data_IF_679447792342
#
_entry.id   IF_679447792342
#
_cell.length_a   1.000
_cell.length_b   1.000
_cell.length_c   1.000
_cell.angle_alpha   90.00
_cell.angle_beta   90.00
_cell.angle_gamma   90.00
#
_symmetry.space_group_name_H-M   'P 1'
#
loop_
_entity.id
_entity.type
_entity.pdbx_description
1 polymer ?
#
# COMPACT_ATOMS: atom_id res chain seq x y z
N UNK A 1 1.12 -15.27 -15.44
CA UNK A 1 1.20 -14.88 -13.84
C UNK A 1 2.64 -14.90 -13.34
N UNK A 2 3.14 -15.81 -13.52
CA UNK A 2 5.30 -15.32 -13.44
C UNK A 2 5.22 -13.52 -13.91
N UNK A 3 5.62 -13.33 -14.78
CA UNK A 3 6.01 -11.96 -14.77
C UNK A 3 4.69 -11.04 -14.37
N UNK A 4 3.97 -11.29 -14.18
CA UNK A 4 2.96 -10.12 -13.24
C UNK A 4 3.43 -10.60 -11.63
N UNK A 5 3.80 -11.51 -11.09
CA UNK A 5 4.03 -11.55 -9.87
C UNK A 5 5.49 -10.77 -9.73
N UNK A 6 6.08 -11.29 -10.47
CA UNK A 6 7.27 -10.48 -10.72
C UNK A 6 7.57 -8.98 -10.90
N UNK A 7 6.58 -8.30 -11.60
CA UNK A 7 6.67 -7.10 -11.66
C UNK A 7 6.14 -6.38 -10.60
N UNK A 8 4.95 -6.90 -9.64
CA UNK A 8 4.55 -6.45 -8.23
C UNK A 8 5.75 -6.23 -7.72
N UNK A 9 6.25 -8.25 -7.62
CA UNK A 9 7.52 -7.85 -6.34
C UNK A 9 8.72 -6.83 -6.83
N UNK A 10 8.95 -6.44 -7.85
CA UNK A 10 9.74 -5.69 -8.03
C UNK A 10 9.49 -4.03 -7.69
N UNK A 11 8.22 -3.86 -7.78
CA UNK A 11 7.43 -2.35 -7.84
C UNK A 11 7.33 -2.35 -6.05
N UNK A 12 6.78 -3.75 -5.42
CA UNK A 12 7.29 -3.33 -3.98
C UNK A 12 8.85 -3.23 -3.23
N UNK A 13 9.58 -3.89 -3.53
CA UNK A 13 11.05 -4.05 -3.12
C UNK A 13 11.61 -2.98 -3.53
N UNK A 14 11.62 -2.28 -5.03
CA UNK A 14 12.36 -1.54 -5.67
C UNK A 14 11.62 0.25 -5.15
N UNK A 15 10.57 0.26 -5.78
CA UNK A 15 9.68 1.57 -5.54
C UNK A 15 9.38 2.04 -4.05
N UNK A 16 8.95 0.52 -3.16
CA UNK A 16 8.01 0.99 -2.23
C UNK A 16 8.79 0.97 -0.99
N UNK A 17 9.75 -0.59 -1.13
CA UNK A 17 10.41 -0.47 0.10
C UNK A 17 11.79 0.82 0.04
N UNK A 18 12.50 0.41 -0.88
CA UNK A 18 13.87 1.12 -1.29
C UNK A 18 13.90 2.27 -1.56
N UNK A 19 12.48 3.25 -2.24
CA UNK A 19 12.51 4.27 -2.14
C UNK A 19 11.50 4.96 -1.16
N UNK A 20 10.32 5.48 -1.51
CA UNK A 20 9.25 5.81 -0.93
C UNK A 20 9.09 5.62 0.59
N UNK A 21 9.53 4.62 1.26
CA UNK A 21 9.70 4.40 2.91
C UNK A 21 10.56 4.90 3.38
N UNK A 22 11.97 5.49 2.82
CA UNK A 22 12.72 6.46 2.84
C UNK A 22 12.78 7.50 2.74
N UNK A 23 11.65 8.30 1.63
CA UNK A 23 11.18 9.20 1.56
C UNK A 23 10.33 9.86 2.76
N UNK A 24 9.45 8.66 3.36
CA UNK A 24 8.44 9.17 4.23
C UNK A 24 9.33 8.94 5.59
N UNK A 25 10.83 9.16 5.85
CA UNK A 25 11.29 9.16 7.10
C UNK A 25 11.05 10.31 7.47
N UNK A 26 11.45 11.44 6.49
CA UNK A 26 11.48 12.64 7.52
C UNK A 26 10.62 13.69 7.86
N UNK A 27 9.19 13.11 7.07
CA UNK A 27 7.95 13.55 7.23
C UNK A 27 7.08 12.72 8.77
N UNK A 28 7.49 11.35 8.86
CA UNK A 28 7.35 10.93 10.25
C UNK A 28 8.08 11.11 11.38
N UNK A 29 9.24 11.89 11.17
CA UNK A 29 10.37 11.55 12.56
C UNK A 29 11.28 12.60 12.14
N UNK A 30 11.16 13.11 11.09
CA UNK A 30 11.81 14.92 11.08
C UNK A 30 11.87 16.41 11.74
N UNK A 31 12.28 16.71 12.29
CA UNK A 31 12.70 18.18 12.78
C UNK A 31 11.18 18.99 12.58
N UNK A 32 11.14 18.79 11.28
CA UNK A 32 10.23 19.43 10.68
C UNK A 32 8.85 19.33 10.43
N UNK A 33 8.80 17.91 10.85
CA UNK A 33 7.79 16.86 10.81
C UNK A 33 6.26 17.73 11.88
N UNK A 34 5.37 17.84 10.70
CA UNK A 34 4.02 18.40 11.09
C UNK A 34 3.11 17.19 11.26
N UNK A 35 2.12 17.03 12.23
CA UNK A 35 0.79 16.31 12.08
C UNK A 35 0.61 15.74 11.23
N UNK A 36 0.14 17.26 10.06
CA UNK A 36 -0.92 17.08 9.14
C UNK A 36 -0.15 16.37 7.89
N UNK A 37 1.23 16.92 7.28
CA UNK A 37 2.34 15.97 6.84
C UNK A 37 2.55 14.82 6.90
N UNK A 38 2.69 14.16 8.52
CA UNK A 38 2.76 12.60 8.82
C UNK A 38 1.38 11.60 8.45
N UNK A 39 0.22 12.44 9.10
CA UNK A 39 -1.09 11.60 8.48
C UNK A 39 -0.94 11.75 6.87
N UNK A 40 -1.15 12.60 5.83
CA UNK A 40 -1.33 12.35 4.70
C UNK A 40 -0.02 11.32 3.86
N UNK A 41 1.19 11.45 4.30
CA UNK A 41 2.07 10.45 4.38
C UNK A 41 1.87 8.76 4.50
N UNK A 42 1.42 8.77 6.06
CA UNK A 42 0.25 7.49 6.42
C UNK A 42 -0.46 7.08 5.44
N UNK A 43 -1.41 7.99 5.05
CA UNK A 43 -2.96 7.67 4.31
C UNK A 43 -2.13 6.98 2.78
N UNK A 44 -1.30 7.65 2.10
CA UNK A 44 -1.22 7.38 0.73
C UNK A 44 -0.21 6.12 1.03
N UNK A 45 0.88 5.92 2.45
CA UNK A 45 1.28 4.71 2.38
C UNK A 45 0.43 3.42 2.52
N UNK A 46 -0.64 3.48 3.27
CA UNK A 46 -1.97 2.53 3.12
C UNK A 46 -2.66 2.43 2.01
N UNK A 47 -3.00 3.75 1.52
CA UNK A 47 -3.51 3.23 -0.06
C UNK A 47 -2.74 2.35 -1.05
N UNK A 48 -1.24 2.47 -0.87
CA UNK A 48 -0.12 1.72 -1.73
C UNK A 48 -0.18 0.25 -1.53
N UNK A 49 0.12 -0.04 -0.28
CA UNK A 49 -0.04 -1.09 0.57
C UNK A 49 -1.27 -1.99 0.32
N UNK A 50 -2.17 -1.47 0.10
CA UNK A 50 -3.68 -1.87 0.39
C UNK A 50 -3.85 -2.53 -1.34
N UNK A 51 -3.36 -2.04 -2.24
CA UNK A 51 -3.53 -2.14 -3.85
C UNK A 51 -2.42 -3.39 -4.09
N UNK A 52 -1.42 -3.27 -3.20
CA UNK A 52 -0.13 -4.47 -3.71
C UNK A 52 -0.49 -5.69 -2.84
N UNK A 53 -0.99 -5.62 -2.03
CA UNK A 53 -1.80 -6.77 -1.23
C UNK A 53 -2.43 -7.62 -1.91
N UNK A 54 -3.36 -6.49 -1.86
CA UNK A 54 -4.47 -7.29 -3.38
C UNK A 54 -3.88 -7.91 -4.54
N UNK A 55 -2.95 -7.41 -5.04
CA UNK A 55 -2.16 -7.24 -6.14
C UNK A 55 -1.49 -9.22 -5.82
N UNK A 56 -0.76 -9.25 -4.86
CA UNK A 56 0.21 -10.20 -4.12
C UNK A 56 -0.34 -11.55 -3.17
N UNK A 57 -2.01 -10.90 -3.49
CA UNK A 57 -2.41 -11.62 -2.74
C UNK A 57 -2.86 -13.59 -3.19
N UNK A 58 -2.60 -13.50 -4.52
CA UNK A 58 -3.11 -14.97 -5.49
C UNK A 58 -2.02 -15.79 -5.05
N UNK A 59 -0.71 -15.28 -5.39
CA UNK A 59 0.54 -15.47 -4.86
C UNK A 59 0.95 -15.88 -3.75
N UNK A 60 0.64 -15.08 -2.47
CA UNK A 60 1.19 -14.90 -1.25
C UNK A 60 -0.20 -15.01 -0.54
N UNK A 61 -0.83 -16.07 -0.18
CA UNK A 61 -2.13 -15.69 0.60
C UNK A 61 -2.08 -15.26 1.95
N UNK A 62 -1.37 -16.23 2.93
CA UNK A 62 -1.26 -16.08 4.26
C UNK A 62 -0.98 -14.80 4.55
N UNK A 63 0.70 -14.39 4.23
CA UNK A 63 0.90 -13.22 4.73
C UNK A 63 0.65 -11.89 4.33
N UNK A 64 0.02 -12.23 3.26
CA UNK A 64 -0.85 -10.75 2.52
C UNK A 64 -2.18 -10.87 3.45
N UNK A 65 -2.44 -11.70 3.59
CA UNK A 65 -3.86 -11.58 4.29
C UNK A 65 -3.50 -10.92 6.18
N UNK A 66 -2.65 -11.55 6.62
CA UNK A 66 -2.45 -11.01 7.70
C UNK A 66 -1.85 -9.74 8.02
N UNK A 67 -1.37 -8.90 6.91
CA UNK A 67 -0.79 -7.62 7.03
C UNK A 67 -1.94 -6.61 6.57
N UNK A 68 -2.57 -7.23 5.53
CA UNK A 68 -3.69 -6.22 5.32
C UNK A 68 -4.42 -6.07 6.66
N UNK A 69 -5.32 -6.90 7.25
CA UNK A 69 -5.81 -7.65 8.39
C UNK A 69 -5.33 -6.10 8.96
N UNK A 70 -3.73 -5.48 9.80
CA UNK A 70 -3.16 -5.12 10.30
C UNK A 70 -3.14 -3.63 9.91
N UNK A 71 -3.48 -3.39 8.50
CA UNK A 71 -3.12 -2.11 7.74
C UNK A 71 -3.95 -1.07 9.09
N UNK A 72 -3.39 0.56 9.07
CA UNK A 72 -3.91 1.17 9.68
C UNK A 72 -5.25 2.07 9.19
N UNK A 73 -6.19 1.39 8.83
CA UNK A 73 -7.55 1.48 8.19
C UNK A 73 -7.88 3.36 8.55
N UNK A 74 -7.97 3.87 7.99
CA UNK A 74 -8.94 5.44 8.45
C UNK A 74 -10.43 4.65 9.04
N UNK A 75 -10.73 5.59 9.66
CA UNK A 75 -12.08 4.93 10.30
C UNK A 75 -13.42 5.37 9.60
N UNK A 76 -14.09 4.61 9.37
CA UNK A 76 -15.59 4.51 8.62
C UNK A 76 -15.04 4.28 7.00
N UNK A 77 -14.07 3.73 6.79
CA UNK A 77 -14.08 2.97 5.60
C UNK A 77 -14.50 1.53 5.44
N UNK A 78 -15.34 1.34 5.30
CA UNK A 78 -16.33 0.34 4.66
C UNK A 78 -15.11 -0.46 3.89
N UNK A 79 -15.15 -1.79 4.28
CA UNK A 79 -13.72 -2.81 3.92
C UNK A 79 -14.16 -4.28 4.03
N UNK A 80 -13.96 -5.57 3.17
CA UNK A 80 -14.74 -6.22 3.60
C UNK A 80 -13.25 -6.91 4.80
N UNK A 81 -14.03 -8.48 5.01
CA UNK A 81 -13.73 -9.12 5.96
C UNK A 81 -12.35 -9.19 6.07
N UNK A 82 -11.87 -10.17 5.05
CA UNK A 82 -11.05 -10.65 4.42
C UNK A 82 -10.08 -10.29 3.04
N UNK A 83 -9.22 -10.20 3.00
CA UNK A 83 -8.31 -10.02 1.92
C UNK A 83 -8.94 -11.04 0.46
N UNK A 84 -9.25 -12.24 0.52
CA UNK A 84 -9.61 -13.23 -0.44
C UNK A 84 -10.89 -12.55 -0.86
N UNK A 85 -12.03 -12.37 -0.29
CA UNK A 85 -12.91 -11.68 -1.08
C UNK A 85 -13.01 -10.20 -1.04
N UNK A 86 -11.96 -9.39 -0.66
CA UNK A 86 -11.84 -7.92 -1.82
C UNK A 86 -11.79 -7.57 -2.82
N UNK A 87 -12.20 -6.90 -3.50
CA UNK A 87 -12.31 -6.18 -4.82
C UNK A 87 -11.03 -5.82 -5.44
N UNK A 88 -10.66 -6.42 -6.54
CA UNK A 88 -9.78 -6.34 -7.53
C UNK A 88 -9.46 -4.98 -7.32
N UNK A 89 -8.14 -4.56 -7.42
CA UNK A 89 -7.79 -3.00 -7.48
C UNK A 89 -8.18 -2.50 -8.85
N UNK A 90 -8.99 -1.68 -9.42
CA UNK A 90 -9.45 -0.76 -10.61
C UNK A 90 -8.45 0.47 -10.62
N UNK A 91 -7.82 0.72 -12.22
CA UNK A 91 -6.79 1.86 -12.46
C UNK A 91 -7.90 3.22 -12.17
N UNK A 92 -7.26 4.38 -11.51
CA UNK A 92 -7.79 5.54 -11.52
C UNK A 92 -7.14 6.53 -12.56
N UNK A 93 -7.82 6.72 -13.63
CA UNK A 93 -7.64 7.20 -14.59
C UNK A 93 -6.69 8.97 -14.17
N UNK A 94 -7.57 9.89 -13.32
CA UNK A 94 -7.37 10.89 -12.14
C UNK A 94 -5.79 11.12 -11.64
N UNK A 95 -5.24 9.59 -11.38
CA UNK A 95 -3.94 9.00 -11.24
C UNK A 95 -2.75 8.88 -11.59
N UNK A 96 -3.16 8.88 -12.90
CA UNK A 96 -2.21 8.84 -14.10
C UNK A 96 -1.38 10.18 -14.72
N UNK A 97 -0.29 10.02 -14.31
CA UNK A 97 0.66 10.86 -14.63
C UNK A 97 0.71 11.23 -16.02
N UNK A 98 0.15 12.68 -16.25
CA UNK A 98 -0.10 13.31 -18.00
C UNK A 98 0.88 12.71 -18.90
#
# INVERSE_FOLDING_TARGET
>A
VHEAAEAIHAFFWGEVADWYLEMLKPRLYGDDATPASAAAARATLVEVLDGVFRMLHPMMPFITEELWLRLPWPDGRDREESLVIARWPEPRPEREDP
#
